data_IF_732711031451
#
_entry.id   IF_732711031451
#
_cell.length_a   1.000
_cell.length_b   1.000
_cell.length_c   1.000
_cell.angle_alpha   90.00
_cell.angle_beta   90.00
_cell.angle_gamma   90.00
#
_symmetry.space_group_name_H-M   'P 1'
#
loop_
_entity.id
_entity.type
_entity.pdbx_description
1 polymer ?
#
# COMPACT_ATOMS: atom_id res chain seq x y z
N UNK A 1 -50.63 26.95 -15.67
CA UNK A 1 -49.32 27.73 -15.54
C UNK A 1 -48.65 26.94 -14.30
N UNK A 2 -48.17 25.98 -14.63
CA UNK A 2 -47.51 25.48 -13.56
C UNK A 2 -45.62 25.76 -13.52
N UNK A 3 -45.24 26.80 -12.31
CA UNK A 3 -43.97 26.90 -12.80
C UNK A 3 -43.17 25.84 -11.90
N UNK A 4 -42.49 24.94 -12.79
CA UNK A 4 -42.12 24.47 -11.92
C UNK A 4 -40.36 25.24 -11.49
N UNK A 5 -40.10 25.22 -10.17
CA UNK A 5 -38.84 25.59 -9.45
C UNK A 5 -38.16 24.49 -10.06
N UNK A 6 -37.25 25.25 -10.54
CA UNK A 6 -35.76 24.42 -11.19
C UNK A 6 -34.91 24.25 -9.56
N UNK A 7 -35.23 22.58 -9.31
CA UNK A 7 -34.12 22.40 -7.83
C UNK A 7 -32.86 22.43 -8.31
N UNK A 8 -32.34 23.86 -7.97
CA UNK A 8 -30.87 23.73 -7.71
C UNK A 8 -30.08 23.05 -7.59
N UNK A 9 -29.80 22.35 -8.18
CA UNK A 9 -29.00 21.06 -8.05
C UNK A 9 -27.95 21.97 -7.35
N UNK A 10 -27.61 21.04 -6.26
CA UNK A 10 -26.39 21.42 -5.42
C UNK A 10 -25.17 21.01 -6.15
N UNK A 11 -24.19 21.87 -5.97
CA UNK A 11 -22.92 21.75 -6.77
C UNK A 11 -22.31 20.65 -6.18
N UNK A 12 -22.07 19.45 -7.49
CA UNK A 12 -21.47 18.10 -6.53
C UNK A 12 -20.37 18.51 -5.95
N UNK A 13 -20.02 17.95 -4.98
CA UNK A 13 -19.52 18.72 -3.75
C UNK A 13 -17.52 18.14 -4.13
N UNK A 14 -17.67 17.53 -4.83
CA UNK A 14 -15.75 17.62 -5.55
C UNK A 14 -15.88 18.22 -6.80
N UNK A 15 -14.57 19.54 -6.92
CA UNK A 15 -13.96 19.83 -8.06
C UNK A 15 -12.95 18.66 -8.82
N UNK A 16 -13.31 18.03 -9.94
CA UNK A 16 -12.74 17.18 -10.73
C UNK A 16 -11.52 17.85 -10.51
N UNK A 17 -11.56 19.28 -11.16
CA UNK A 17 -10.36 20.23 -11.49
C UNK A 17 -9.52 20.28 -10.42
N UNK A 18 -9.72 20.44 -9.66
CA UNK A 18 -8.71 20.48 -8.01
C UNK A 18 -7.81 19.39 -8.00
N UNK A 19 -6.35 19.61 -8.41
CA UNK A 19 -5.22 19.23 -8.22
C UNK A 19 -5.21 18.03 -7.02
N UNK A 20 -5.26 16.91 -7.38
CA UNK A 20 -4.66 16.20 -5.80
C UNK A 20 -3.79 16.56 -4.83
N UNK A 21 -2.90 16.84 -6.22
CA UNK A 21 -1.26 16.96 -5.70
C UNK A 21 -0.63 18.21 -6.05
N UNK A 22 0.76 19.16 -5.23
CA UNK A 22 1.29 19.92 -5.70
C UNK A 22 1.70 19.96 -7.07
N UNK A 23 1.31 19.61 -8.16
CA UNK A 23 1.57 18.81 -9.88
C UNK A 23 2.43 18.07 -9.67
N UNK A 24 2.01 16.75 -8.89
CA UNK A 24 3.00 15.43 -9.12
C UNK A 24 1.67 14.96 -9.93
N UNK A 25 2.24 13.44 -10.16
CA UNK A 25 0.95 12.35 -10.81
C UNK A 25 0.95 11.19 -10.53
N UNK A 26 -0.39 11.04 -10.04
CA UNK A 26 -0.35 9.73 -9.23
C UNK A 26 -0.97 8.55 -10.70
N UNK A 27 -1.04 7.47 -10.06
CA UNK A 27 -1.62 6.38 -11.08
C UNK A 27 -2.27 5.70 -10.43
N UNK A 28 -3.22 5.47 -11.01
CA UNK A 28 -4.45 4.40 -10.87
C UNK A 28 -3.98 3.29 -10.82
N UNK A 29 -4.17 2.10 -10.25
CA UNK A 29 -3.77 0.91 -9.95
C UNK A 29 -4.66 -0.63 -10.36
N UNK A 30 -5.59 -0.31 -11.70
CA UNK A 30 -6.75 -1.39 -11.78
C UNK A 30 -6.37 -2.93 -11.41
N UNK A 31 -5.09 -3.10 -10.98
CA UNK A 31 -5.30 -5.08 -10.69
C UNK A 31 -5.24 -4.75 -9.50
N UNK A 32 -4.91 -4.14 -8.64
CA UNK A 32 -4.97 -4.12 -7.36
C UNK A 32 -6.28 -3.66 -6.30
N UNK A 33 -6.53 -2.57 -6.95
CA UNK A 33 -7.52 -1.92 -6.50
C UNK A 33 -9.00 -1.58 -7.63
N UNK A 34 -9.23 -1.86 -8.07
CA UNK A 34 -10.23 -1.96 -9.49
C UNK A 34 -11.62 -1.05 -9.03
N UNK A 35 -11.79 -0.88 -7.90
CA UNK A 35 -12.88 -0.71 -7.28
C UNK A 35 -12.62 0.74 -6.09
N UNK A 36 -13.75 1.25 -5.65
CA UNK A 36 -14.12 1.78 -4.67
C UNK A 36 -13.54 1.00 -3.22
N UNK A 37 -12.36 2.26 -2.10
CA UNK A 37 -12.35 1.41 -0.27
C UNK A 37 -13.20 2.10 -0.07
N UNK A 38 -12.96 1.27 1.13
CA UNK A 38 -13.60 1.96 2.33
C UNK A 38 -12.78 2.73 3.02
N UNK A 39 -13.26 4.08 3.91
CA UNK A 39 -12.74 4.69 4.63
C UNK A 39 -11.83 3.92 5.41
N UNK A 40 -12.22 2.66 5.94
CA UNK A 40 -11.48 1.96 7.05
C UNK A 40 -9.92 1.36 6.28
N UNK A 41 -9.98 0.80 4.82
CA UNK A 41 -9.28 0.86 4.04
C UNK A 41 -8.03 1.59 3.72
N UNK A 42 -8.36 2.97 3.72
CA UNK A 42 -8.10 4.40 3.25
C UNK A 42 -7.19 4.75 4.40
N UNK A 43 -7.68 4.45 5.72
CA UNK A 43 -6.96 5.19 6.66
C UNK A 43 -6.13 4.29 7.45
N UNK A 44 -5.74 2.67 7.22
CA UNK A 44 -5.35 1.88 7.34
C UNK A 44 -3.98 1.40 6.74
N UNK A 45 -4.57 1.06 5.35
CA UNK A 45 -3.93 0.65 4.63
C UNK A 45 -2.90 1.52 3.54
N UNK A 46 -3.60 2.67 3.58
CA UNK A 46 -2.99 3.10 2.69
C UNK A 46 -1.55 3.85 3.23
N UNK A 47 -1.38 4.38 4.13
CA UNK A 47 -0.20 4.62 5.45
C UNK A 47 0.80 3.60 5.37
N UNK A 48 0.01 2.19 5.91
CA UNK A 48 0.70 1.14 6.23
C UNK A 48 1.70 0.51 4.69
N UNK A 49 0.87 1.00 3.83
CA UNK A 49 1.43 0.42 2.36
C UNK A 49 2.56 1.11 1.72
N UNK A 50 2.29 2.49 1.68
CA UNK A 50 3.24 3.58 1.80
C UNK A 50 4.78 3.98 2.37
N UNK A 51 4.55 3.20 3.91
CA UNK A 51 5.48 2.79 4.56
C UNK A 51 6.48 1.60 4.45
N UNK A 52 5.61 0.49 4.57
CA UNK A 52 6.17 -0.49 4.10
C UNK A 52 7.19 -0.70 2.86
N UNK A 53 6.25 -0.18 1.83
CA UNK A 53 7.08 -0.35 0.67
C UNK A 53 7.83 0.53 0.20
N UNK A 54 8.01 2.17 0.72
CA UNK A 54 9.00 2.65 0.93
C UNK A 54 10.41 1.76 1.75
N UNK A 55 10.00 1.23 3.09
CA UNK A 55 11.27 0.64 3.47
C UNK A 55 11.54 -0.24 2.79
N UNK A 56 11.00 -1.91 1.96
CA UNK A 56 11.59 -2.49 0.83
C UNK A 56 12.38 -1.86 -0.19
N UNK A 57 11.54 -0.84 -0.70
CA UNK A 57 12.47 -0.49 -1.88
C UNK A 57 13.89 0.04 -1.53
N UNK A 58 13.94 0.42 -0.14
CA UNK A 58 15.47 0.87 0.32
C UNK A 58 16.44 0.00 0.57
N UNK A 59 15.39 -1.28 1.44
CA UNK A 59 16.13 -2.61 1.92
C UNK A 59 17.06 -2.95 0.30
N UNK A 60 16.11 -3.12 -0.65
CA UNK A 60 16.12 -3.94 -1.80
C UNK A 60 17.10 -2.66 -2.78
N UNK A 61 17.73 -1.66 -2.76
CA UNK A 61 18.55 -0.57 -3.33
C UNK A 61 18.24 -0.32 -4.55
N UNK A 62 16.51 -0.36 -4.73
CA UNK A 62 15.87 0.20 -5.54
C UNK A 62 16.27 1.26 -6.40
N UNK A 63 15.34 1.74 -7.60
CA UNK A 63 15.75 2.94 -7.85
C UNK A 63 14.82 4.11 -7.31
N UNK A 64 14.22 3.84 -6.23
CA UNK A 64 13.29 4.54 -5.51
C UNK A 64 13.30 5.05 -4.64
N UNK A 65 12.96 6.64 -4.28
CA UNK A 65 13.47 7.06 -3.26
C UNK A 65 12.12 7.07 -1.93
N UNK A 66 11.05 7.34 -2.40
CA UNK A 66 9.76 7.14 -1.62
C UNK A 66 8.68 6.06 -2.69
N UNK A 67 7.43 5.87 -1.96
CA UNK A 67 6.02 5.14 -2.49
C UNK A 67 5.12 6.12 -1.89
N UNK A 68 4.14 7.27 -2.70
CA UNK A 68 3.21 7.81 -1.91
C UNK A 68 1.67 7.07 -2.45
N UNK A 69 0.66 7.46 -1.29
CA UNK A 69 -0.22 6.64 -1.89
C UNK A 69 -1.00 7.82 -1.63
N UNK A 70 -2.48 7.99 -2.40
CA UNK A 70 -3.65 9.01 -2.21
C UNK A 70 -4.67 8.24 -2.15
N UNK A 71 -5.88 8.77 -1.85
CA UNK A 71 -7.26 8.57 -2.27
C UNK A 71 -7.99 9.75 -2.77
N UNK A 72 -8.46 9.87 -3.79
CA UNK A 72 -10.16 10.35 -4.14
C UNK A 72 -11.14 9.74 -4.40
N UNK A 73 -12.46 10.21 -4.07
CA UNK A 73 -13.46 9.52 -4.29
C UNK A 73 -13.93 8.05 -4.13
N UNK A 74 -13.08 7.46 -2.83
CA UNK A 74 -12.58 6.35 -2.62
C UNK A 74 -11.94 5.20 -3.53
N UNK A 75 -10.96 6.01 -4.71
CA UNK A 75 -10.22 5.30 -5.59
C UNK A 75 -9.07 5.32 -4.92
N UNK A 76 -7.81 4.52 -5.00
CA UNK A 76 -6.75 4.58 -4.81
C UNK A 76 -5.57 4.86 -5.23
N UNK A 77 -5.54 5.47 -5.84
CA UNK A 77 -4.09 5.93 -6.33
C UNK A 77 -2.42 5.92 -5.78
N UNK A 78 -1.37 5.48 -6.52
CA UNK A 78 0.13 5.35 -6.11
C UNK A 78 1.07 6.34 -7.24
N UNK A 79 1.93 6.84 -6.40
CA UNK A 79 3.18 7.50 -6.94
C UNK A 79 4.85 6.94 -6.71
N UNK A 80 5.44 6.03 -7.40
CA UNK A 80 6.77 6.30 -6.87
C UNK A 80 7.64 7.03 -7.09
N UNK A 81 7.94 7.51 -6.45
CA UNK A 81 9.22 8.66 -6.49
C UNK A 81 10.68 7.98 -6.89
N UNK A 82 11.24 8.32 -8.04
CA UNK A 82 12.44 7.78 -8.64
C UNK A 82 13.49 8.69 -7.68
N UNK A 83 14.49 7.99 -7.65
CA UNK A 83 15.80 8.65 -6.96
C UNK A 83 16.45 9.37 -8.14
N UNK A 84 17.00 10.75 -7.93
CA UNK A 84 17.68 11.57 -8.49
C UNK A 84 19.20 11.24 -8.81
N UNK A 85 19.84 10.29 -9.23
CA UNK A 85 20.94 10.36 -9.73
C UNK A 85 22.04 11.84 -9.77
N UNK A 86 23.01 12.14 -9.47
CA UNK A 86 23.89 13.26 -9.33
C UNK A 86 24.60 13.22 -10.94
N UNK A 87 25.53 11.77 -11.06
CA UNK A 87 25.99 11.71 -12.46
C UNK A 87 25.59 10.24 -12.94
N UNK A 88 25.87 9.58 -14.28
CA UNK A 88 25.64 8.47 -14.75
C UNK A 88 26.34 7.01 -13.93
N UNK A 89 27.23 8.06 -13.41
CA UNK A 89 28.54 6.78 -12.91
C UNK A 89 27.72 6.56 -11.40
N UNK A 90 26.73 7.43 -10.85
CA UNK A 90 25.81 7.01 -10.02
C UNK A 90 24.69 6.36 -9.64
N UNK A 91 23.94 6.70 -11.50
CA UNK A 91 23.10 5.70 -11.69
C UNK A 91 22.96 4.56 -12.26
N UNK A 92 24.47 3.91 -12.54
CA UNK A 92 25.18 2.66 -12.52
C UNK A 92 24.89 1.74 -11.49
N UNK A 93 25.96 2.40 -10.72
CA UNK A 93 26.10 1.89 -8.94
C UNK A 93 24.85 1.88 -8.34
N UNK A 94 23.31 2.53 -8.52
CA UNK A 94 21.96 2.55 -8.20
C UNK A 94 21.77 0.97 -8.99
N UNK A 95 21.93 0.85 -10.72
CA UNK A 95 21.06 -0.26 -11.12
C UNK A 95 21.69 -1.23 -10.52
N UNK A 96 22.88 -1.68 -10.55
CA UNK A 96 23.97 -2.79 -10.32
C UNK A 96 23.53 -3.19 -9.00
N UNK A 97 23.49 -2.29 -7.81
CA UNK A 97 22.69 -2.69 -6.32
C UNK A 97 21.78 -3.13 -6.76
N UNK A 98 20.42 -2.52 -7.76
CA UNK A 98 19.13 -3.18 -7.40
C UNK A 98 19.12 -4.29 -8.06
N UNK A 99 19.76 -4.36 -9.06
CA UNK A 99 19.73 -5.97 -10.02
C UNK A 99 20.54 -7.00 -9.13
N UNK A 100 21.76 -6.90 -8.58
CA UNK A 100 22.16 -7.74 -7.26
C UNK A 100 21.51 -8.07 -6.32
N UNK A 101 20.62 -7.31 -5.46
CA UNK A 101 20.08 -7.17 -4.63
C UNK A 101 18.81 -8.28 -5.09
N UNK A 102 17.93 -7.89 -6.08
CA UNK A 102 16.83 -8.75 -6.98
C UNK A 102 17.49 -10.23 -7.32
N UNK A 103 18.07 -10.31 -8.10
CA UNK A 103 18.87 -11.64 -8.11
C UNK A 103 18.81 -12.28 -7.28
N UNK A 104 19.70 -11.91 -6.05
CA UNK A 104 19.55 -12.62 -4.51
C UNK A 104 18.05 -12.86 -4.27
N UNK A 105 17.09 -12.12 -4.29
CA UNK A 105 16.04 -11.73 -3.41
C UNK A 105 15.20 -13.12 -4.35
N UNK A 106 15.32 -12.74 -5.85
CA UNK A 106 14.31 -13.59 -6.42
C UNK A 106 15.07 -14.81 -6.14
N UNK A 107 16.19 -15.54 -6.32
CA UNK A 107 16.44 -16.52 -6.50
C UNK A 107 15.98 -17.56 -5.24
N UNK A 108 15.51 -16.69 -3.97
CA UNK A 108 15.90 -17.59 -2.73
C UNK A 108 14.41 -17.38 -2.44
N UNK A 109 13.07 -16.40 -3.30
CA UNK A 109 11.69 -16.27 -3.26
C UNK A 109 10.73 -17.74 -2.69
N UNK A 110 11.08 -18.34 -3.41
CA UNK A 110 9.81 -19.75 -3.35
C UNK A 110 11.01 -20.64 -2.42
N UNK A 111 12.16 -20.50 -2.01
CA UNK A 111 12.27 -21.68 -1.01
C UNK A 111 11.89 -20.54 0.69
N UNK A 112 12.28 -19.35 0.94
CA UNK A 112 11.63 -18.60 2.00
C UNK A 112 10.72 -19.00 1.83
N UNK A 113 9.23 -18.52 1.02
CA UNK A 113 7.80 -19.44 0.55
C UNK A 113 8.04 -20.26 1.48
N UNK A 114 8.34 -21.53 0.76
CA UNK A 114 8.04 -22.94 1.41
C UNK A 114 8.51 -23.10 3.24
N UNK A 115 9.76 -22.80 3.52
CA UNK A 115 10.32 -23.00 4.63
C UNK A 115 10.01 -22.11 5.53
N UNK A 116 9.77 -20.80 5.22
CA UNK A 116 9.47 -19.64 6.28
C UNK A 116 8.51 -18.82 6.13
N UNK A 117 7.37 -18.39 5.37
CA UNK A 117 6.35 -17.78 5.05
C UNK A 117 5.00 -18.32 5.77
N UNK A 118 5.00 -19.28 4.49
CA UNK A 118 4.14 -20.35 4.52
C UNK A 118 3.70 -21.11 5.56
N UNK A 119 4.68 -21.61 6.20
CA UNK A 119 4.24 -22.44 7.84
C UNK A 119 3.98 -21.17 8.86
N UNK A 120 4.45 -19.94 8.82
CA UNK A 120 4.26 -19.22 9.52
C UNK A 120 3.03 -18.20 9.42
N UNK A 121 2.41 -18.18 8.12
CA UNK A 121 1.27 -17.57 7.68
C UNK A 121 0.35 -18.77 8.20
N UNK A 122 0.45 -20.16 7.85
CA UNK A 122 -0.61 -20.66 8.07
C UNK A 122 -0.61 -20.56 9.54
N UNK A 123 0.11 -21.27 10.30
CA UNK A 123 0.12 -20.77 12.00
C UNK A 123 -0.24 -19.96 12.47
N UNK A 124 -0.36 -18.41 12.27
CA UNK A 124 -0.69 -17.59 12.52
C UNK A 124 -2.30 -17.57 12.05
N UNK A 125 -2.91 -17.91 11.05
CA UNK A 125 -3.74 -17.98 10.77
C UNK A 125 -4.58 -19.00 11.21
N UNK A 126 -4.37 -20.72 11.26
CA UNK A 126 -4.75 -20.86 12.22
C UNK A 126 -5.16 -20.58 13.53
N UNK A 127 -4.04 -20.00 14.63
CA UNK A 127 -4.03 -19.60 15.53
C UNK A 127 -5.55 -18.43 15.60
N UNK A 128 -5.38 -17.96 14.79
CA UNK A 128 -7.00 -16.42 14.23
C UNK A 128 -8.10 -17.28 14.93
N UNK A 129 -8.23 -18.23 13.47
CA UNK A 129 -9.41 -19.05 13.50
C UNK A 129 -9.94 -19.95 14.60
N UNK A 130 -8.98 -20.27 15.29
CA UNK A 130 -9.70 -21.31 16.51
C UNK A 130 -9.57 -20.28 18.05
N UNK A 131 -9.42 -18.89 17.71
CA UNK A 131 -9.53 -17.99 19.20
C UNK A 131 -11.11 -18.02 19.13
N UNK A 132 -11.19 -18.48 20.76
CA UNK A 132 -12.81 -17.84 21.30
C UNK A 132 -12.84 -16.37 21.81
N UNK A 133 -13.19 -15.83 20.92
CA UNK A 133 -13.50 -13.91 20.55
C UNK A 133 -14.33 -14.03 22.04
N UNK A 134 -15.43 -14.85 22.07
CA UNK A 134 -15.94 -14.51 23.52
C UNK A 134 -15.67 -14.75 24.84
N UNK A 135 -15.09 -15.85 24.93
CA UNK A 135 -14.10 -15.96 26.21
C UNK A 135 -12.43 -15.47 26.26
N UNK A 136 -11.69 -14.81 25.28
CA UNK A 136 -10.86 -14.33 25.45
C UNK A 136 -10.87 -13.05 26.55
N UNK A 137 -9.69 -13.30 26.74
CA UNK A 137 -9.42 -11.75 27.59
C UNK A 137 -9.10 -10.40 26.53
N UNK A 138 -9.09 -9.22 27.32
CA UNK A 138 -8.86 -8.13 26.55
C UNK A 138 -7.47 -8.17 26.09
N UNK A 139 -6.32 -8.56 26.58
CA UNK A 139 -4.69 -8.55 26.40
C UNK A 139 -4.71 -9.52 25.67
N UNK A 140 -5.60 -11.06 25.84
CA UNK A 140 -5.40 -12.13 24.61
C UNK A 140 -5.58 -11.53 23.24
N UNK A 141 -6.98 -10.68 23.29
CA UNK A 141 -7.10 -10.15 21.88
C UNK A 141 -6.07 -9.19 21.76
N UNK A 142 -5.85 -8.22 22.14
CA UNK A 142 -4.28 -7.08 21.74
C UNK A 142 -3.18 -8.06 21.18
N UNK A 143 -2.74 -9.23 22.12
CA UNK A 143 -1.42 -9.95 21.28
C UNK A 143 -2.09 -10.73 20.64
N UNK A 144 -2.97 -11.19 19.87
CA UNK A 144 -3.35 -11.69 18.74
C UNK A 144 -3.36 -10.92 17.52
N UNK A 145 -3.84 -9.90 17.93
CA UNK A 145 -3.86 -8.31 17.07
C UNK A 145 -2.02 -8.23 16.79
N UNK A 146 -1.12 -8.19 17.61
CA UNK A 146 0.28 -7.81 17.23
C UNK A 146 0.65 -8.74 16.59
N UNK A 147 0.30 -10.42 17.03
CA UNK A 147 0.85 -11.48 16.28
C UNK A 147 0.94 -11.26 14.76
N UNK A 148 -0.38 -10.38 14.41
CA UNK A 148 -1.02 -10.88 13.63
C UNK A 148 -1.06 -9.84 12.14
N UNK A 149 -0.37 -8.46 12.78
CA UNK A 149 -0.24 -7.48 12.29
C UNK A 149 1.06 -6.67 11.78
N UNK A 150 1.98 -7.68 11.88
CA UNK A 150 3.64 -7.42 11.84
C UNK A 150 3.79 -8.36 10.82
#
# INVERSE_FOLDING_TARGET
MVTTQDTKTSAFPVDWNESIDSGATFMFDPMHFPYPVSPLLQSTMGPAFATGFTTAVNEYNLPIHTVEVCHRNHYRYDRQVMKQPASDEEMRQISEAAEASMQREVGRMMDQWHDEHLPNITSRLNRLRNLDVEGASPDELVKMLDEVGV
#
